data_IF_732814680014
#
_entry.id   IF_732814680014
#
_cell.length_a   1.000
_cell.length_b   1.000
_cell.length_c   1.000
_cell.angle_alpha   90.00
_cell.angle_beta   90.00
_cell.angle_gamma   90.00
#
_symmetry.space_group_name_H-M   'P 1'
#
loop_
_entity.id
_entity.type
_entity.pdbx_description
1 polymer ?
#
# COMPACT_ATOMS: atom_id res chain seq x y z
N UNK A 1 23.31 -5.06 -3.04
CA UNK A 1 23.50 -3.59 -2.99
C UNK A 1 22.69 -2.89 -4.26
N UNK A 2 21.40 -3.99 -4.44
CA UNK A 2 20.52 -3.53 -5.23
C UNK A 2 18.74 -3.22 -4.50
N UNK A 3 18.25 -2.27 -5.00
CA UNK A 3 16.95 -2.11 -4.12
C UNK A 3 15.60 -1.60 -5.74
N UNK A 4 14.61 -2.22 -5.92
CA UNK A 4 13.84 -1.93 -6.42
C UNK A 4 12.76 -1.25 -6.05
N UNK A 5 12.44 -0.31 -6.77
CA UNK A 5 11.26 0.86 -6.61
C UNK A 5 10.05 0.63 -7.29
N UNK A 6 9.03 0.98 -7.46
CA UNK A 6 8.02 1.71 -8.03
C UNK A 6 7.73 0.28 -9.19
N UNK A 7 7.43 0.24 -10.08
CA UNK A 7 6.30 -0.15 -11.22
C UNK A 7 8.30 -1.47 -11.51
N UNK A 8 9.07 -1.47 -11.34
CA UNK A 8 10.56 -2.14 -11.23
C UNK A 8 10.10 -3.44 -10.22
N UNK A 9 9.80 -2.77 -9.17
CA UNK A 9 9.17 -3.87 -7.67
C UNK A 9 7.74 -4.72 -7.71
N UNK A 10 6.77 -3.80 -8.48
CA UNK A 10 5.78 -4.12 -8.30
C UNK A 10 5.32 -4.30 -9.75
N UNK A 11 4.86 -5.34 -10.29
CA UNK A 11 4.41 -5.83 -11.47
C UNK A 11 2.93 -5.72 -11.13
N UNK A 12 2.13 -4.43 -11.14
CA UNK A 12 0.84 -3.78 -10.91
C UNK A 12 0.19 -3.71 -11.85
N UNK A 13 -0.90 -4.17 -12.70
CA UNK A 13 -1.98 -3.69 -13.20
C UNK A 13 -2.46 -2.72 -13.53
N UNK A 14 -2.39 -1.33 -14.42
CA UNK A 14 -2.61 -0.36 -14.24
C UNK A 14 -4.20 0.51 -13.80
N UNK A 15 -5.02 -1.18 -13.62
CA UNK A 15 -6.65 -0.57 -13.48
C UNK A 15 -7.35 0.44 -11.90
N UNK A 16 -6.24 0.63 -11.43
CA UNK A 16 -6.13 1.87 -10.57
C UNK A 16 -5.41 2.68 -10.40
N UNK A 17 -4.72 3.44 -11.64
CA UNK A 17 -3.58 4.31 -11.46
C UNK A 17 -2.77 4.47 -9.91
N UNK A 18 -2.94 3.14 -9.10
CA UNK A 18 -2.22 3.20 -7.85
C UNK A 18 -0.35 3.12 -8.04
N UNK A 19 -0.22 2.97 -9.56
CA UNK A 19 1.25 2.42 -9.57
C UNK A 19 2.00 3.82 -9.57
N UNK A 20 2.28 5.05 -9.55
CA UNK A 20 2.96 6.59 -8.82
C UNK A 20 2.47 6.30 -7.26
N UNK A 21 1.87 6.24 -6.33
CA UNK A 21 1.13 6.55 -5.16
C UNK A 21 2.46 5.22 -4.38
N UNK A 22 2.42 4.24 -5.13
CA UNK A 22 3.14 2.72 -4.55
C UNK A 22 4.61 2.78 -4.97
N UNK A 23 5.28 3.95 -5.79
CA UNK A 23 6.19 4.04 -6.39
C UNK A 23 6.82 5.13 -5.47
N UNK A 24 5.90 6.33 -5.43
CA UNK A 24 6.26 7.60 -3.89
C UNK A 24 6.40 7.13 -2.73
N UNK A 25 5.71 6.00 -2.18
CA UNK A 25 5.65 4.90 -1.10
C UNK A 25 7.13 4.37 -0.90
N UNK A 26 6.87 3.81 -1.94
CA UNK A 26 8.88 2.98 -2.04
C UNK A 26 10.34 3.90 -1.98
N UNK A 27 9.70 5.19 -2.73
CA UNK A 27 10.99 6.21 -2.44
C UNK A 27 10.92 6.46 -0.91
N UNK A 28 10.11 6.54 -0.35
CA UNK A 28 9.97 7.40 1.03
C UNK A 28 10.07 6.02 1.57
N UNK A 29 10.23 4.97 1.79
CA UNK A 29 10.37 4.24 2.98
C UNK A 29 11.99 4.17 2.92
N UNK A 30 12.42 3.74 1.09
CA UNK A 30 13.79 3.15 1.34
C UNK A 30 14.58 4.97 1.62
N UNK A 31 13.96 5.61 1.40
CA UNK A 31 14.77 6.65 2.12
C UNK A 31 15.10 6.93 3.59
N UNK A 32 14.06 6.43 4.14
CA UNK A 32 14.14 6.55 5.57
C UNK A 32 15.08 5.46 6.06
N UNK A 33 15.05 3.99 5.60
CA UNK A 33 15.89 3.09 5.92
C UNK A 33 17.34 3.36 5.55
N UNK A 34 17.59 4.12 4.14
CA UNK A 34 19.43 4.22 3.91
C UNK A 34 19.32 5.51 5.03
N UNK A 35 18.55 6.74 5.49
CA UNK A 35 18.34 7.47 6.68
C UNK A 35 19.08 7.05 7.70
N UNK A 36 18.17 6.21 8.32
CA UNK A 36 18.52 5.77 9.47
C UNK A 36 19.60 4.83 9.42
N UNK A 37 20.07 3.73 8.60
CA UNK A 37 20.92 3.15 8.63
C UNK A 37 22.49 4.26 8.67
N UNK A 38 22.67 5.32 7.80
CA UNK A 38 23.54 5.88 7.91
C UNK A 38 23.98 6.70 9.14
N UNK A 39 22.86 6.82 9.74
CA UNK A 39 22.76 7.61 10.98
C UNK A 39 23.22 6.56 12.51
N UNK A 40 23.35 5.25 12.06
CA UNK A 40 23.83 4.43 12.74
C UNK A 40 25.28 3.79 12.90
N UNK A 41 25.79 3.97 11.10
CA UNK A 41 27.06 4.30 10.59
C UNK A 41 26.92 2.64 10.35
N UNK A 42 26.02 2.39 10.16
CA UNK A 42 25.66 1.17 9.07
C UNK A 42 26.30 1.09 7.98
N UNK A 43 26.75 0.55 6.75
CA UNK A 43 26.90 0.05 5.32
C UNK A 43 25.09 -0.01 5.01
N UNK A 44 24.87 1.10 4.48
CA UNK A 44 23.77 1.49 3.56
C UNK A 44 23.64 0.14 1.99
N UNK A 45 24.57 -0.06 1.71
CA UNK A 45 24.30 -1.47 0.87
C UNK A 45 24.24 -2.66 1.12
N UNK A 46 24.24 -3.22 2.85
CA UNK A 46 24.41 -4.34 3.50
C UNK A 46 23.09 -5.27 3.18
N UNK A 47 22.83 -6.47 3.31
CA UNK A 47 21.72 -7.02 3.05
C UNK A 47 20.92 -6.50 4.32
N UNK A 48 21.32 -6.25 5.41
CA UNK A 48 20.53 -6.27 6.52
C UNK A 48 19.11 -5.43 6.25
N UNK A 49 20.01 -3.75 5.92
CA UNK A 49 19.39 -2.59 5.62
C UNK A 49 18.56 -2.49 4.30
N UNK A 50 18.55 -3.69 3.34
CA UNK A 50 17.84 -3.85 2.42
C UNK A 50 16.44 -4.71 2.49
N UNK A 51 16.88 -5.31 3.42
CA UNK A 51 16.07 -6.67 4.00
C UNK A 51 14.50 -5.78 4.99
N UNK A 52 15.26 -5.05 5.55
CA UNK A 52 14.00 -4.08 6.45
C UNK A 52 13.44 -3.35 5.63
N UNK A 53 13.70 -2.58 4.36
CA UNK A 53 13.03 -1.50 3.18
C UNK A 53 12.12 -2.93 2.68
N UNK A 54 12.66 -4.42 2.26
CA UNK A 54 11.57 -5.32 1.62
C UNK A 54 11.05 -5.20 2.37
N UNK A 55 11.01 -6.05 3.69
CA UNK A 55 9.84 -6.30 4.66
C UNK A 55 8.82 -5.52 5.08
N UNK A 56 9.32 -4.10 5.10
CA UNK A 56 8.56 -3.16 5.02
C UNK A 56 7.12 -3.34 4.16
N UNK A 57 7.27 -3.14 2.43
CA UNK A 57 7.05 -2.71 1.28
C UNK A 57 6.25 -4.06 0.98
N UNK A 58 6.89 -5.42 1.60
CA UNK A 58 5.87 -6.24 1.11
C UNK A 58 4.92 -6.61 2.01
N UNK A 59 5.11 -6.85 3.30
CA UNK A 59 3.83 -6.35 3.71
C UNK A 59 2.95 -5.06 3.41
N UNK A 60 3.04 -3.44 3.13
CA UNK A 60 2.00 -3.66 2.81
C UNK A 60 1.67 -3.16 0.69
N UNK A 61 2.52 -3.80 0.38
CA UNK A 61 2.53 -4.12 -1.23
C UNK A 61 1.31 -5.47 -1.37
N UNK A 62 1.39 -6.63 -0.46
CA UNK A 62 0.98 -7.80 -0.23
C UNK A 62 -0.67 -7.24 0.06
N UNK A 63 -0.97 -6.74 0.96
CA UNK A 63 -2.09 -6.14 2.00
C UNK A 63 -2.99 -5.26 0.70
N UNK A 64 -2.41 -4.66 -0.12
CA UNK A 64 -3.09 -3.59 -0.83
C UNK A 64 -3.48 -4.72 -2.22
N UNK A 65 -2.58 -5.71 -2.69
CA UNK A 65 -2.86 -6.59 -4.18
C UNK A 65 -3.84 -7.31 -3.63
N UNK A 66 -3.97 -8.20 -2.35
CA UNK A 66 -5.32 -8.74 -2.09
C UNK A 66 -6.37 -8.05 -1.93
N UNK A 67 -6.48 -6.89 -1.22
CA UNK A 67 -7.63 -5.52 -1.00
C UNK A 67 -7.88 -5.65 -2.49
N UNK A 68 -7.04 -5.46 -3.63
CA UNK A 68 -7.62 -4.96 -4.92
C UNK A 68 -8.02 -6.16 -5.74
N UNK A 69 -7.62 -7.73 -5.63
CA UNK A 69 -8.14 -8.54 -6.20
C UNK A 69 -9.10 -9.08 -5.51
N UNK A 70 -9.41 -9.31 -4.52
CA UNK A 70 -10.78 -9.36 -3.60
C UNK A 70 -11.93 -8.22 -3.96
N UNK A 71 -11.42 -6.42 -4.21
CA UNK A 71 -12.65 -5.58 -5.33
C UNK A 71 -12.87 -5.81 -6.48
N UNK A 72 -11.88 -6.38 -7.18
CA UNK A 72 -11.74 -6.86 -8.35
C UNK A 72 -12.47 -8.20 -8.37
N UNK A 73 -12.72 -9.46 -7.77
CA UNK A 73 -13.43 -10.13 -8.06
C UNK A 73 -15.32 -9.95 -7.51
N UNK A 74 -15.44 -9.03 -6.46
CA UNK A 74 -16.24 -8.76 -6.26
C UNK A 74 -17.18 -7.89 -7.11
N UNK A 75 -16.50 -7.29 -7.90
CA UNK A 75 -17.02 -6.59 -9.15
C UNK A 75 -17.10 -6.91 -10.37
N UNK A 76 -16.46 -7.71 -10.47
CA UNK A 76 -16.35 -8.94 -11.86
C UNK A 76 -16.99 -9.48 -12.43
N UNK A 77 -17.78 -10.37 -10.70
CA UNK A 77 -18.43 -11.69 -10.82
C UNK A 77 -20.30 -11.04 -10.96
N UNK A 78 -20.76 -11.84 -12.35
CA UNK A 78 -22.23 -11.64 -12.37
C UNK A 78 -22.86 -12.41 -11.75
N UNK A 79 -22.28 -12.68 -10.81
CA UNK A 79 -23.60 -13.99 -9.83
C UNK A 79 -24.15 -13.11 -9.47
N UNK A 80 -26.16 -13.29 -9.82
CA UNK A 80 -26.98 -12.58 -8.90
C UNK A 80 -27.06 -12.12 -7.52
N UNK A 81 -26.63 -13.38 -6.45
CA UNK A 81 -26.40 -13.31 -5.33
C UNK A 81 -25.27 -12.93 -4.58
N UNK A 82 -23.75 -12.02 -5.88
CA UNK A 82 -22.71 -11.69 -4.97
C UNK A 82 -23.31 -9.79 -5.63
N UNK A 83 -23.69 -9.93 -6.58
CA UNK A 83 -24.95 -8.65 -7.02
C UNK A 83 -25.50 -8.28 -5.58
N UNK A 84 -26.66 -8.68 -5.17
CA UNK A 84 -27.54 -8.80 -4.30
C UNK A 84 -26.71 -8.51 -2.98
N UNK A 85 -25.92 -9.18 -2.89
CA UNK A 85 -24.79 -8.57 -1.32
C UNK A 85 -23.77 -7.76 -1.65
N UNK A 86 -23.39 -7.57 -2.73
CA UNK A 86 -22.68 -6.14 -2.81
C UNK A 86 -23.36 -4.83 -2.86
N UNK A 87 -24.48 -5.09 -3.11
CA UNK A 87 -25.58 -3.97 -3.29
C UNK A 87 -25.95 -3.41 -1.66
N UNK A 88 -26.21 -4.27 -0.97
CA UNK A 88 -26.72 -4.53 -0.01
C UNK A 88 -25.71 -4.01 0.87
N UNK A 89 -24.20 -4.83 0.82
CA UNK A 89 -23.00 -4.46 1.74
C UNK A 89 -22.73 -3.07 1.63
N UNK A 90 -23.05 -2.25 0.19
CA UNK A 90 -22.89 -1.03 -0.20
C UNK A 90 -23.49 -0.17 0.56
N UNK A 91 -24.66 -0.64 0.53
CA UNK A 91 -25.73 0.52 1.11
C UNK A 91 -25.88 0.63 2.71
N UNK A 92 -25.16 -0.60 3.44
CA UNK A 92 -24.80 -0.33 4.75
C UNK A 92 -23.73 0.71 5.03
N UNK A 93 -22.17 0.47 4.22
CA UNK A 93 -21.23 1.13 4.36
C UNK A 93 -21.63 2.53 3.97
N UNK A 94 -22.94 3.34 3.42
CA UNK A 94 -23.06 4.39 2.76
C UNK A 94 -23.68 4.94 3.88
N UNK A 95 -24.87 4.00 4.82
CA UNK A 95 -25.57 4.48 5.80
C UNK A 95 -24.87 4.39 6.99
N UNK A 96 -23.80 4.04 7.22
CA UNK A 96 -22.79 3.79 8.32
C UNK A 96 -21.27 5.07 8.24
N UNK A 97 -21.75 6.32 8.59
CA UNK A 97 -20.55 7.35 8.44
C UNK A 97 -19.33 6.82 8.74
N UNK A 98 -19.20 6.07 10.30
CA UNK A 98 -17.86 5.64 10.42
C UNK A 98 -17.25 4.37 9.65
N UNK A 99 -18.00 3.62 9.14
CA UNK A 99 -17.38 3.15 8.14
C UNK A 99 -16.82 3.33 6.76
N UNK A 100 -17.88 3.93 6.35
CA UNK A 100 -17.51 4.71 5.06
C UNK A 100 -16.42 5.55 5.27
N UNK A 101 -15.98 6.48 7.02
CA UNK A 101 -14.39 6.96 6.62
C UNK A 101 -13.62 6.12 7.08
N UNK A 102 -13.54 5.10 7.41
CA UNK A 102 -12.92 3.87 7.34
C UNK A 102 -12.23 3.20 6.19
N UNK A 103 -13.50 3.21 5.34
CA UNK A 103 -12.67 2.53 3.62
C UNK A 103 -12.24 3.79 2.90
N UNK A 104 -12.64 4.76 3.16
CA UNK A 104 -12.12 5.86 2.73
C UNK A 104 -10.74 6.26 3.09
N UNK A 105 -10.24 6.18 4.38
CA UNK A 105 -9.23 6.10 4.92
C UNK A 105 -7.84 4.77 4.32
N UNK A 106 -8.95 4.06 4.11
CA UNK A 106 -8.17 2.59 4.18
C UNK A 106 -7.82 2.98 2.73
N UNK A 107 -8.29 2.93 1.35
CA UNK A 107 -8.23 3.59 -0.01
C UNK A 107 -7.43 4.51 -0.42
N UNK A 108 -7.30 5.21 0.85
CA UNK A 108 -6.59 6.67 0.60
C UNK A 108 -5.08 6.29 1.39
N UNK A 109 -5.14 5.29 1.70
CA UNK A 109 -3.73 4.37 2.41
C UNK A 109 -3.27 5.37 3.94
N UNK A 110 -4.03 5.81 4.65
CA UNK A 110 -4.06 6.71 5.70
C UNK A 110 -4.04 5.99 6.92
N UNK A 111 -4.15 4.34 6.85
CA UNK A 111 -4.18 4.16 8.42
C UNK A 111 -2.79 2.84 8.37
N UNK A 112 -1.56 3.24 7.13
CA UNK A 112 -0.61 2.18 7.15
C UNK A 112 0.60 2.57 8.14
N UNK A 113 1.54 2.02 8.34
CA UNK A 113 2.71 2.83 8.79
C UNK A 113 3.29 3.18 7.75
N UNK A 114 3.19 4.81 7.75
CA UNK A 114 4.04 5.71 6.89
C UNK A 114 5.32 5.96 6.96
N UNK A 115 6.19 6.17 5.72
CA UNK A 115 7.05 7.00 5.66
C UNK A 115 7.46 8.57 6.67
N UNK A 116 8.21 8.75 7.22
CA UNK A 116 8.22 10.35 7.80
C UNK A 116 8.06 11.24 6.70
N UNK A 117 8.59 11.16 5.21
CA UNK A 117 8.35 11.84 3.96
C UNK A 117 7.24 11.90 3.69
N UNK A 118 5.78 11.25 3.65
CA UNK A 118 4.99 11.36 3.28
C UNK A 118 3.90 11.65 4.54
N UNK A 119 4.77 11.99 5.75
CA UNK A 119 3.65 12.75 6.77
C UNK A 119 4.41 13.88 7.16
N UNK A 120 4.87 14.43 5.75
CA UNK A 120 5.86 15.46 5.64
C UNK A 120 6.79 16.03 6.74
N UNK A 121 7.34 14.96 7.48
CA UNK A 121 7.94 15.05 8.43
C UNK A 121 9.39 14.82 8.00
N UNK A 122 10.15 15.48 8.22
CA UNK A 122 11.87 15.23 8.17
C UNK A 122 12.57 13.89 8.25
N UNK A 123 13.51 13.19 7.65
CA UNK A 123 14.16 12.38 8.03
C UNK A 123 15.40 12.40 9.04
#
# INVERSE_FOLDING_TARGET
>A
RVALVGDAAHGVHPIAGQGLNLGLRDVAALAQVLVEAQRRGEDIGNSDVLDRYQSWRRFDSTALALGMDAVNRLFSNDNPLLRLGRDLGMGVVDALPGLRRRFIRQAAGLNQDKARLLLGQPL
#
